data_IF_418217718390
#
_entry.id   IF_418217718390
#
_cell.length_a   1.000
_cell.length_b   1.000
_cell.length_c   1.000
_cell.angle_alpha   90.00
_cell.angle_beta   90.00
_cell.angle_gamma   90.00
#
_symmetry.space_group_name_H-M   'P 1'
#
loop_
_entity.id
_entity.type
_entity.pdbx_description
1 polymer ?
#
# COMPACT_ATOMS: atom_id res chain seq x y z
N UNK A 1 9.23 6.60 -0.59
CA UNK A 1 7.80 6.73 -1.56
C UNK A 1 6.78 7.96 -1.76
N UNK A 2 7.15 9.03 -0.52
CA UNK A 2 6.45 10.44 -0.39
C UNK A 2 6.05 10.94 -1.05
N UNK A 3 7.03 11.19 -2.13
CA UNK A 3 7.08 11.80 -3.32
C UNK A 3 6.34 11.20 -4.72
N UNK A 4 5.43 10.03 -4.44
CA UNK A 4 4.86 9.20 -5.22
C UNK A 4 3.58 10.72 -5.59
N UNK A 5 3.21 10.82 -6.58
CA UNK A 5 2.03 11.45 -6.64
C UNK A 5 0.74 10.39 -7.73
N UNK A 6 1.28 9.76 -8.67
CA UNK A 6 1.04 8.95 -9.45
C UNK A 6 1.22 7.59 -9.74
N UNK A 7 0.68 6.18 -10.16
CA UNK A 7 0.95 4.90 -10.18
C UNK A 7 2.69 4.66 -10.86
N UNK A 8 3.09 5.39 -11.78
CA UNK A 8 4.16 5.36 -12.37
C UNK A 8 5.29 5.75 -11.18
N UNK A 9 4.85 7.02 -10.80
CA UNK A 9 6.13 7.50 -9.81
C UNK A 9 6.67 6.81 -8.94
N UNK A 10 5.46 6.29 -8.12
CA UNK A 10 4.92 5.07 -7.39
C UNK A 10 6.13 3.42 -7.40
N UNK A 11 5.98 3.26 -8.89
CA UNK A 11 6.78 2.08 -9.27
C UNK A 11 8.42 2.24 -9.27
N UNK A 12 8.57 3.29 -9.82
CA UNK A 12 9.78 3.49 -10.00
C UNK A 12 10.39 3.44 -8.52
N UNK A 13 9.79 4.42 -7.74
CA UNK A 13 10.31 4.69 -6.67
C UNK A 13 10.40 3.25 -5.67
N UNK A 14 9.40 2.22 -6.18
CA UNK A 14 9.10 1.34 -4.96
C UNK A 14 10.22 0.44 -5.81
N UNK A 15 10.68 0.35 -7.14
CA UNK A 15 11.37 -0.31 -7.35
C UNK A 15 13.14 -0.34 -7.27
N UNK A 16 13.59 1.58 -6.83
CA UNK A 16 14.64 1.66 -6.83
C UNK A 16 15.32 1.42 -5.22
N UNK A 17 13.85 1.63 -4.64
CA UNK A 17 14.04 1.07 -2.84
C UNK A 17 14.35 -0.50 -3.01
N UNK A 18 13.58 -1.05 -3.49
CA UNK A 18 13.75 -2.61 -3.73
C UNK A 18 15.09 -2.89 -3.66
N UNK A 19 15.58 -2.42 -4.75
CA UNK A 19 17.11 -2.80 -5.62
C UNK A 19 18.19 -2.57 -4.93
N UNK A 20 18.01 -1.29 -3.66
CA UNK A 20 18.90 -0.93 -2.52
C UNK A 20 19.06 -2.31 -1.61
N UNK A 21 17.84 -2.30 -1.41
CA UNK A 21 17.54 -3.52 -0.27
C UNK A 21 18.28 -4.88 -0.49
N UNK A 22 18.10 -5.31 -1.90
CA UNK A 22 18.50 -6.83 -2.33
C UNK A 22 19.78 -6.11 -2.45
N UNK A 23 20.81 -5.35 -2.97
CA UNK A 23 22.01 -4.58 -2.90
C UNK A 23 22.64 -5.36 -1.73
N UNK A 24 21.93 -4.32 -0.84
CA UNK A 24 22.31 -4.72 0.97
C UNK A 24 22.18 -6.38 1.52
N UNK A 25 21.37 -6.86 0.95
CA UNK A 25 21.14 -8.47 1.15
C UNK A 25 21.96 -9.50 0.69
N UNK A 26 22.30 -9.43 -0.74
CA UNK A 26 23.11 -9.86 -1.51
C UNK A 26 24.72 -9.66 -1.13
N UNK A 27 24.80 -8.29 -0.92
CA UNK A 27 26.41 -7.45 -0.15
C UNK A 27 26.26 -8.12 1.48
N UNK A 28 25.78 -9.00 1.74
CA UNK A 28 25.67 -9.65 3.35
C UNK A 28 25.12 -8.50 4.20
N UNK A 29 25.01 -7.25 3.76
CA UNK A 29 25.49 -5.92 4.88
C UNK A 29 24.33 -6.23 5.67
N UNK A 30 23.08 -6.57 5.53
CA UNK A 30 22.00 -7.30 6.46
C UNK A 30 21.51 -8.65 6.88
N UNK A 31 21.04 -9.15 7.86
CA UNK A 31 20.55 -9.83 8.65
C UNK A 31 19.37 -10.59 7.49
N UNK A 32 19.22 -11.82 7.33
CA UNK A 32 17.81 -11.84 7.06
C UNK A 32 16.51 -11.41 7.63
N UNK A 33 16.20 -11.78 9.11
CA UNK A 33 15.28 -11.19 9.69
C UNK A 33 15.04 -9.71 9.58
N UNK A 34 16.53 -9.15 9.20
CA UNK A 34 15.98 -7.30 8.80
C UNK A 34 15.81 -7.20 7.38
N UNK A 35 16.15 -8.01 6.56
CA UNK A 35 15.79 -7.90 5.30
C UNK A 35 14.38 -7.96 5.45
N UNK A 36 13.87 -9.20 5.34
CA UNK A 36 12.40 -9.33 5.47
C UNK A 36 11.84 -8.24 6.24
N UNK A 37 12.08 -7.58 7.63
CA UNK A 37 11.57 -6.80 8.02
C UNK A 37 11.50 -5.37 7.47
N UNK A 38 12.24 -5.12 6.48
CA UNK A 38 12.53 -3.98 5.66
C UNK A 38 11.71 -3.86 4.19
N UNK A 39 11.44 -5.20 3.84
CA UNK A 39 10.69 -5.40 2.66
C UNK A 39 8.81 -5.41 3.08
N UNK A 40 8.64 -5.94 4.79
CA UNK A 40 7.42 -5.34 4.92
C UNK A 40 7.41 -3.74 5.02
N UNK A 41 8.47 -3.31 5.17
CA UNK A 41 7.86 -1.50 6.12
C UNK A 41 8.07 -1.03 4.58
N UNK A 42 8.62 -1.35 3.59
CA UNK A 42 8.65 -1.24 1.75
C UNK A 42 7.25 -1.24 1.14
N UNK A 43 6.54 -2.71 1.42
CA UNK A 43 5.17 -3.05 1.30
C UNK A 43 4.25 -1.95 1.60
N UNK A 44 4.12 -2.18 3.10
CA UNK A 44 3.24 -1.14 3.98
C UNK A 44 3.73 0.08 3.66
N UNK A 45 4.88 0.59 3.06
CA UNK A 45 4.64 2.23 2.55
C UNK A 45 4.17 2.28 1.18
N UNK A 46 4.36 1.33 0.60
CA UNK A 46 3.63 1.65 -1.02
C UNK A 46 2.06 1.04 -0.58
N UNK A 47 1.80 0.92 -0.13
CA UNK A 47 0.01 0.84 0.17
C UNK A 47 -0.34 1.93 1.18
N UNK A 48 0.63 2.26 1.70
CA UNK A 48 0.25 3.87 2.50
C UNK A 48 -0.37 5.17 1.03
N UNK A 49 1.56 4.94 0.22
CA UNK A 49 1.34 5.66 -1.36
C UNK A 49 -0.15 5.76 -1.59
N UNK A 50 -0.37 4.53 -2.31
CA UNK A 50 -1.62 3.78 -2.99
C UNK A 50 -2.40 4.56 -2.22
N UNK A 51 -2.88 4.27 -1.47
CA UNK A 51 -4.17 4.58 -1.03
C UNK A 51 -4.39 6.07 -0.54
N UNK A 52 -2.89 7.10 -0.59
CA UNK A 52 -2.92 8.40 -0.98
C UNK A 52 -3.42 8.83 -2.06
N UNK A 53 -2.47 8.38 -3.51
CA UNK A 53 -3.17 8.49 -4.53
C UNK A 53 -4.21 8.19 -4.92
N UNK A 54 -5.21 7.37 -4.36
CA UNK A 54 -6.30 7.21 -4.72
C UNK A 54 -7.72 7.86 -3.99
N UNK A 55 -7.12 8.30 -2.89
CA UNK A 55 -7.79 9.34 -2.07
C UNK A 55 -7.69 10.72 -2.82
N UNK A 56 -6.91 10.93 -3.15
CA UNK A 56 -6.56 12.61 -3.91
C UNK A 56 -7.50 12.12 -5.40
N UNK A 57 -7.13 11.45 -5.95
CA UNK A 57 -8.56 11.30 -7.05
C UNK A 57 -9.93 11.31 -7.15
N UNK A 58 -10.39 9.98 -5.83
CA UNK A 58 -11.53 10.50 -5.58
C UNK A 58 -11.93 11.38 -4.28
N UNK A 59 -11.63 13.13 -4.09
CA UNK A 59 -12.22 13.19 -3.14
C UNK A 59 -13.29 13.19 -2.55
N UNK A 60 -14.13 13.22 -3.51
CA UNK A 60 -16.09 13.07 -3.11
C UNK A 60 -15.56 11.61 -2.12
N UNK A 61 -15.44 10.67 -2.97
CA UNK A 61 -15.08 9.15 -2.23
C UNK A 61 -14.43 9.22 -0.41
N UNK A 62 -13.55 9.76 -0.61
CA UNK A 62 -12.60 10.40 0.44
C UNK A 62 -13.15 10.92 1.98
N UNK A 63 -14.06 12.09 1.41
CA UNK A 63 -15.12 12.54 2.31
C UNK A 63 -16.08 11.94 2.85
N UNK A 64 -16.39 10.53 2.59
CA UNK A 64 -17.48 10.24 2.59
C UNK A 64 -17.25 9.42 3.54
N UNK A 65 -16.03 8.37 3.72
CA UNK A 65 -15.39 7.59 4.80
C UNK A 65 -13.93 7.97 5.78
N UNK A 66 -14.14 6.97 6.38
CA UNK A 66 -12.90 6.44 6.68
C UNK A 66 -12.25 5.13 6.56
N UNK A 67 -10.95 5.17 5.42
CA UNK A 67 -10.92 3.74 5.51
C UNK A 67 -9.23 3.02 6.48
N UNK A 68 -9.28 2.18 6.81
CA UNK A 68 -8.17 1.32 7.32
C UNK A 68 -7.95 0.45 6.52
N UNK A 69 -6.61 -0.33 5.99
CA UNK A 69 -6.22 -0.87 5.33
C UNK A 69 -4.74 -2.12 6.27
N UNK A 70 -5.36 -3.10 6.45
CA UNK A 70 -4.91 -4.16 7.74
C UNK A 70 -4.02 -4.87 7.51
N UNK A 71 -2.78 -4.85 7.13
CA UNK A 71 -1.73 -6.04 6.54
C UNK A 71 -1.68 -7.10 7.30
N UNK A 72 -2.25 -8.12 6.20
CA UNK A 72 -2.48 -9.72 6.87
C UNK A 72 -0.68 -10.51 6.97
N UNK A 73 -0.63 -11.54 7.26
CA UNK A 73 0.36 -13.11 6.63
C UNK A 73 1.68 -12.18 6.86
N UNK A 74 2.51 -12.39 6.32
CA UNK A 74 3.54 -12.02 6.37
C UNK A 74 4.16 -10.86 6.72
N UNK A 75 3.56 -9.97 5.58
CA UNK A 75 3.45 -8.30 5.55
C UNK A 75 3.06 -8.00 6.92
N UNK A 76 1.96 -8.21 7.44
CA UNK A 76 1.78 -7.81 8.87
C UNK A 76 2.63 -8.60 10.22
N UNK A 77 2.90 -10.19 9.71
CA UNK A 77 4.18 -10.07 10.88
C UNK A 77 5.62 -9.65 10.37
N UNK A 78 6.06 -8.90 10.17
CA UNK A 78 7.13 -8.31 9.32
C UNK A 78 8.07 -9.12 9.01
N UNK A 79 7.49 -10.39 8.37
CA UNK A 79 8.68 -11.38 7.77
C UNK A 79 8.39 -11.35 6.36
N UNK A 80 8.21 -10.65 5.39
CA UNK A 80 8.08 -10.03 4.19
C UNK A 80 9.38 -10.94 3.42
N UNK A 81 8.90 -12.09 2.27
CA UNK A 81 9.74 -12.50 1.37
C UNK A 81 9.74 -11.38 0.11
N UNK A 82 10.88 -11.74 -0.54
CA UNK A 82 10.98 -11.07 -2.01
C UNK A 82 9.66 -10.70 -2.99
N UNK A 83 8.95 -12.28 -3.35
CA UNK A 83 8.19 -12.58 -4.04
C UNK A 83 6.80 -13.11 -3.35
N UNK A 84 6.31 -12.57 -1.97
CA UNK A 84 5.34 -12.71 -1.63
C UNK A 84 4.59 -11.55 -1.93
N UNK A 85 3.41 -11.86 -1.88
CA UNK A 85 1.97 -11.11 -2.27
C UNK A 85 1.66 -10.49 -0.74
N UNK A 86 0.79 -9.39 -1.28
CA UNK A 86 0.49 -8.49 0.31
C UNK A 86 -0.58 -8.23 0.79
N UNK A 87 -1.35 -9.51 1.73
CA UNK A 87 -2.64 -9.75 1.92
C UNK A 87 -3.15 -8.52 2.61
N UNK A 88 -4.46 -8.10 2.80
CA UNK A 88 -5.09 -6.89 3.32
C UNK A 88 -6.40 -7.47 4.10
N UNK A 89 -6.63 -6.65 5.26
CA UNK A 89 -8.15 -6.32 4.75
C UNK A 89 -8.56 -4.79 4.70
N UNK A 90 -9.71 -4.12 4.42
CA UNK A 90 -10.03 -3.09 4.40
C UNK A 90 -11.30 -3.10 5.40
N UNK A 91 -10.99 -2.11 6.06
CA UNK A 91 -12.32 -1.66 7.21
C UNK A 91 -12.64 -0.34 6.76
N UNK A 92 -13.93 0.19 6.15
CA UNK A 92 -14.90 1.69 5.93
C UNK A 92 -15.47 1.55 7.50
N UNK A 93 -15.33 2.62 7.63
CA UNK A 93 -16.56 3.57 8.69
C UNK A 93 -16.49 5.08 7.98
N UNK A 94 -18.15 5.48 8.31
CA UNK A 94 -18.84 6.20 8.05
C UNK A 94 -18.33 7.60 8.41
N UNK A 95 -17.96 8.74 7.91
CA UNK A 95 -17.80 10.08 8.55
C UNK A 95 -18.88 10.60 8.77
N UNK A 96 -19.07 11.81 9.54
CA UNK A 96 -20.05 12.28 10.79
C UNK A 96 -21.05 12.52 9.65
N UNK A 97 -22.08 12.60 10.01
CA UNK A 97 -23.37 12.92 9.15
C UNK A 97 -23.27 12.40 7.60
N UNK A 98 -22.73 11.40 7.35
CA UNK A 98 -23.03 10.37 6.29
C UNK A 98 -23.04 9.32 6.15
N UNK A 99 -24.60 8.77 5.57
CA UNK A 99 -24.99 7.62 5.47
C UNK A 99 -24.06 6.27 5.46
N UNK A 100 -24.22 5.33 6.07
CA UNK A 100 -23.46 4.33 6.14
C UNK A 100 -23.35 3.32 5.22
N UNK A 101 -24.67 3.32 4.10
CA UNK A 101 -24.67 2.66 2.69
C UNK A 101 -23.74 3.54 1.80
N UNK A 102 -23.95 4.43 1.59
CA UNK A 102 -22.85 5.36 0.66
C UNK A 102 -21.46 4.98 0.98
N UNK A 103 -21.01 5.44 2.46
CA UNK A 103 -19.88 5.17 3.02
C UNK A 103 -19.04 4.13 2.31
N UNK A 104 -19.81 3.13 2.94
CA UNK A 104 -19.38 1.79 2.31
C UNK A 104 -18.82 1.50 1.20
N UNK A 105 -20.24 1.82 0.04
CA UNK A 105 -19.72 2.09 -1.14
C UNK A 105 -18.29 3.13 -1.46
N UNK A 106 -18.55 4.00 -0.83
CA UNK A 106 -16.97 4.91 -0.96
C UNK A 106 -15.92 4.15 -0.61
N UNK A 107 -15.75 3.28 0.27
CA UNK A 107 -14.77 2.62 1.08
C UNK A 107 -14.78 1.65 0.10
N UNK A 108 -15.13 0.81 -0.24
CA UNK A 108 -15.15 -0.27 -1.43
C UNK A 108 -14.66 0.43 -2.43
N UNK A 109 -14.74 1.57 -3.34
CA UNK A 109 -14.32 2.13 -4.66
C UNK A 109 -12.38 2.53 -3.90
N UNK A 110 -12.52 3.15 -3.65
CA UNK A 110 -11.11 3.62 -2.98
C UNK A 110 -10.27 2.18 -2.70
N UNK A 111 -10.58 1.16 -1.97
CA UNK A 111 -9.99 -0.11 -1.99
C UNK A 111 -9.90 -0.70 -2.81
N UNK A 112 -10.58 -1.00 -4.12
CA UNK A 112 -10.67 -1.04 -5.46
C UNK A 112 -9.62 -0.56 -6.36
N UNK A 113 -9.68 0.95 -6.29
CA UNK A 113 -8.69 2.40 -6.62
C UNK A 113 -7.26 1.71 -6.39
N UNK A 114 -6.91 1.64 -5.01
CA UNK A 114 -5.73 1.06 -4.64
C UNK A 114 -5.24 0.58 -4.53
N UNK A 115 -6.51 -0.63 -5.35
CA UNK A 115 -5.45 -2.29 -5.59
C UNK A 115 -4.98 -2.39 -6.77
N UNK A 116 -5.88 -1.81 -7.72
CA UNK A 116 -5.05 -1.26 -9.31
C UNK A 116 -4.13 -0.93 -9.47
N UNK A 117 -3.75 0.12 -8.53
CA UNK A 117 -2.69 0.94 -8.82
C UNK A 117 -0.95 0.00 -8.03
N UNK A 118 -1.38 -0.60 -7.10
CA UNK A 118 -1.16 -1.81 -6.66
C UNK A 118 -0.34 -2.63 -7.89
N UNK A 119 -1.53 -3.32 -8.50
CA UNK A 119 -1.65 -4.71 -9.31
C UNK A 119 -1.34 -4.07 -10.81
N UNK A 120 -1.75 -2.93 -11.82
CA UNK A 120 -1.65 -2.68 -12.87
C UNK A 120 0.16 -2.47 -13.20
N UNK A 121 0.12 -2.84 -14.74
CA UNK A 121 1.59 -2.87 -14.93
C UNK A 121 1.67 -1.65 -16.48
N UNK A 122 2.50 -0.65 -15.94
CA UNK A 122 2.71 0.30 -17.28
C UNK A 122 3.64 -0.48 -18.12
N UNK A 123 3.00 0.28 -19.35
CA UNK A 123 3.59 -0.02 -20.70
C UNK A 123 4.95 1.16 -21.16
#
# INVERSE_FOLDING_TARGET
>A
LAEAVDPDSLRVAYRRCLLTLAARDVCGTTGLAQTAAELADLATATLRAALAIARTAAPEDAAQCRLAVVAMGKCGGRELNYVSDVDVIFVGEARDGVDETKAMQAATRLAAHMMRICSETTV
#
